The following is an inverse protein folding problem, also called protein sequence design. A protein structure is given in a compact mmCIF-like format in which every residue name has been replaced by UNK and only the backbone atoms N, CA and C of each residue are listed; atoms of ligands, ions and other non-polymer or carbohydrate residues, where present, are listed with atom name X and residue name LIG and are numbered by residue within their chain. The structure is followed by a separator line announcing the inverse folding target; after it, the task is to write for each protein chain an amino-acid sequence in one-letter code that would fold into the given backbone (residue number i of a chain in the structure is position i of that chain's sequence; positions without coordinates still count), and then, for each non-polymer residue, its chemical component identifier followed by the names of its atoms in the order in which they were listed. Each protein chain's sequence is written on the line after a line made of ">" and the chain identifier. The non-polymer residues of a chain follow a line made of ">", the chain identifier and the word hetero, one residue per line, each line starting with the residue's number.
data_IF_335329634934
#
_entry.id   IF_335329634934
#
_cell.length_a   1.000
_cell.length_b   1.000
_cell.length_c   1.000
_cell.angle_alpha   90.00
_cell.angle_beta   90.00
_cell.angle_gamma   90.00
#
_symmetry.space_group_name_H-M   'P 1'
#
loop_
_entity.id
_entity.type
_entity.pdbx_description
1 polymer ?
#
# COMPACT_ATOMS: atom_id res chain seq x y z
N UNK A 1 -19.27 -9.71 -16.27
CA UNK A 1 -17.67 -9.48 -15.15
C UNK A 1 -17.54 -10.78 -14.72
N UNK A 2 -16.45 -11.63 -15.25
CA UNK A 2 -16.54 -12.81 -14.25
C UNK A 2 -15.38 -12.11 -13.36
N UNK A 3 -15.59 -12.69 -12.32
CA UNK A 3 -14.67 -12.21 -10.65
C UNK A 3 -13.41 -13.22 -10.88
N UNK A 4 -12.32 -12.49 -11.71
CA UNK A 4 -11.46 -13.63 -11.49
C UNK A 4 -11.02 -13.10 -9.86
N UNK A 5 -10.82 -14.23 -8.97
CA UNK A 5 -10.53 -14.01 -7.37
C UNK A 5 -8.91 -13.26 -7.45
N UNK A 6 -9.05 -12.60 -5.85
CA UNK A 6 -8.06 -11.94 -5.74
C UNK A 6 -6.70 -12.74 -5.69
N UNK A 7 -5.71 -12.58 -6.41
CA UNK A 7 -4.12 -13.89 -6.44
C UNK A 7 -3.61 -13.08 -5.51
N UNK A 8 -3.30 -13.87 -4.79
CA UNK A 8 -1.98 -13.86 -3.48
C UNK A 8 -0.69 -14.14 -3.90
N UNK A 9 0.25 -13.76 -4.95
CA UNK A 9 1.46 -14.55 -5.16
C UNK A 9 2.23 -13.87 -4.16
N UNK A 10 3.24 -15.06 -3.74
CA UNK A 10 4.69 -15.05 -2.99
C UNK A 10 5.51 -14.91 -3.87
N UNK A 11 6.39 -13.78 -3.37
CA UNK A 11 7.67 -13.59 -3.76
C UNK A 11 8.98 -14.24 -3.85
N UNK A 12 9.62 -14.87 -5.09
CA UNK A 12 11.20 -15.80 -4.56
C UNK A 12 11.93 -14.21 -5.50
N UNK A 13 13.83 -13.98 -4.74
CA UNK A 13 14.24 -13.42 -5.35
C UNK A 13 14.94 -14.58 -6.11
N UNK A 14 15.84 -14.63 -7.59
CA UNK A 14 16.62 -14.75 -8.48
C UNK A 14 17.13 -14.11 -9.39
N UNK A 15 18.63 -13.78 -8.82
CA UNK A 15 19.05 -12.76 -9.35
C UNK A 15 18.33 -11.13 -9.55
N UNK A 16 18.48 -10.29 -10.59
CA UNK A 16 18.27 -8.84 -10.47
C UNK A 16 16.61 -8.81 -10.80
N UNK A 17 15.46 -10.03 -11.09
CA UNK A 17 14.55 -9.96 -11.35
C UNK A 17 13.30 -11.07 -10.07
N UNK A 18 12.06 -10.26 -9.89
CA UNK A 18 11.18 -10.23 -8.86
C UNK A 18 10.74 -11.60 -9.79
N UNK A 19 10.84 -13.07 -9.32
CA UNK A 19 10.06 -14.29 -9.66
C UNK A 19 9.19 -14.24 -9.10
N UNK A 20 7.55 -14.38 -9.07
CA UNK A 20 6.22 -14.54 -8.37
C UNK A 20 5.36 -15.63 -8.98
N UNK A 21 4.64 -16.87 -7.60
CA UNK A 21 3.65 -17.59 -7.83
C UNK A 21 3.02 -17.60 -7.55
N UNK A 22 1.61 -17.74 -8.21
CA UNK A 22 0.38 -17.67 -7.56
C UNK A 22 0.35 -18.72 -6.39
N UNK A 23 -0.28 -18.14 -5.17
CA UNK A 23 -0.65 -19.01 -3.84
C UNK A 23 -1.65 -20.13 -3.98
N UNK A 24 -1.78 -21.37 -3.51
CA UNK A 24 -2.47 -21.66 -3.34
C UNK A 24 -3.35 -21.45 -2.34
N UNK A 25 -5.07 -22.24 -2.46
CA UNK A 25 -5.59 -21.90 -0.99
C UNK A 25 -4.67 -22.46 0.08
N UNK A 26 -3.99 -23.60 0.25
CA UNK A 26 -3.12 -23.90 1.72
C UNK A 26 -2.20 -23.26 2.09
N UNK A 27 -1.76 -22.51 0.52
CA UNK A 27 -0.24 -21.41 1.06
C UNK A 27 -0.96 -20.53 1.70
N UNK A 28 -1.76 -19.89 1.28
CA UNK A 28 -2.21 -19.04 1.96
C UNK A 28 -2.47 -18.78 3.14
N UNK A 29 -3.02 -20.19 3.75
CA UNK A 29 -3.56 -20.60 5.48
C UNK A 29 -1.99 -20.07 5.78
N UNK A 30 -1.43 -20.88 4.93
CA UNK A 30 0.15 -20.84 5.78
C UNK A 30 1.69 -20.27 4.99
N UNK A 31 1.05 -18.92 5.45
CA UNK A 31 2.34 -17.69 5.44
C UNK A 31 3.24 -17.98 6.05
N UNK A 32 4.17 -17.91 6.18
CA UNK A 32 5.66 -17.72 6.59
C UNK A 32 6.10 -16.23 7.15
N UNK A 33 6.53 -16.19 8.21
CA UNK A 33 6.47 -14.90 9.34
C UNK A 33 8.11 -15.08 8.84
N UNK A 34 9.20 -13.82 8.64
CA UNK A 34 10.58 -13.46 8.08
C UNK A 34 11.42 -13.38 10.26
N UNK A 35 12.17 -13.46 9.47
CA UNK A 35 13.03 -13.31 11.03
C UNK A 35 12.89 -12.45 12.42
N UNK A 36 11.94 -11.18 12.01
CA UNK A 36 11.09 -10.59 12.71
C UNK A 36 9.71 -11.11 13.39
N UNK A 37 9.04 -12.16 13.35
CA UNK A 37 8.36 -12.78 13.39
C UNK A 37 6.86 -12.10 13.01
N UNK A 38 7.12 -11.74 11.53
CA UNK A 38 5.84 -11.14 10.83
C UNK A 38 5.90 -11.71 9.95
N UNK A 39 4.48 -11.72 9.14
CA UNK A 39 3.98 -11.84 7.65
C UNK A 39 4.30 -11.20 7.70
N UNK A 40 4.60 -10.48 5.95
CA UNK A 40 4.84 -9.43 5.15
C UNK A 40 4.08 -9.51 3.89
N UNK A 41 3.03 -8.54 3.77
CA UNK A 41 2.12 -8.54 3.33
C UNK A 41 2.41 -7.32 2.27
N UNK A 42 2.58 -7.08 1.00
CA UNK A 42 2.30 -5.63 -0.26
C UNK A 42 1.01 -5.69 -0.20
N UNK A 43 0.29 -4.10 -0.23
CA UNK A 43 -1.36 -4.11 -1.06
C UNK A 43 -0.90 -3.13 -2.17
N UNK A 44 -1.05 -3.56 -3.20
CA UNK A 44 -0.48 -2.57 -3.92
C UNK A 44 -1.58 -1.61 -4.51
N UNK A 45 -1.52 -1.19 -6.16
CA UNK A 45 -2.62 -0.03 -6.49
C UNK A 45 -3.30 -1.00 -7.75
N UNK A 46 -4.51 -0.67 -8.04
CA UNK A 46 -4.74 -0.77 -9.18
C UNK A 46 -3.95 -0.46 -10.82
N UNK A 47 -4.47 -0.97 -11.66
CA UNK A 47 -3.33 -0.78 -13.05
C UNK A 47 -2.15 -0.54 -12.90
N UNK A 48 -1.80 -1.92 -11.47
CA UNK A 48 -0.06 -2.55 -11.74
C UNK A 48 0.05 -4.02 -11.99
N UNK A 49 0.24 -4.37 -13.46
CA UNK A 49 0.58 -5.95 -13.45
C UNK A 49 1.22 -6.30 -12.87
N UNK A 50 1.06 -7.78 -12.26
CA UNK A 50 1.48 -8.98 -11.47
C UNK A 50 3.15 -8.46 -11.32
N UNK A 51 3.95 -8.25 -12.06
CA UNK A 51 5.55 -8.01 -12.29
C UNK A 51 5.53 -6.38 -11.43
N UNK A 52 4.71 -5.48 -11.80
CA UNK A 52 5.00 -4.41 -11.05
C UNK A 52 4.66 -4.25 -9.62
N UNK A 53 3.81 -4.87 -9.36
CA UNK A 53 3.42 -5.15 -7.73
C UNK A 53 3.78 -6.28 -7.51
N UNK A 54 5.20 -6.65 -7.59
CA UNK A 54 5.96 -7.42 -6.87
C UNK A 54 7.25 -6.46 -7.08
N UNK A 55 7.88 -5.48 -7.51
CA UNK A 55 8.28 -4.62 -7.64
C UNK A 55 8.37 -3.42 -6.61
N UNK A 56 6.93 -3.30 -6.47
CA UNK A 56 6.38 -2.11 -5.36
C UNK A 56 6.64 -3.14 -4.36
N UNK A 57 6.42 -4.74 -3.95
CA UNK A 57 6.44 -4.73 -3.15
C UNK A 57 8.10 -5.29 -2.52
N UNK A 58 8.95 -5.57 -3.52
CA UNK A 58 9.90 -5.76 -2.89
C UNK A 58 10.82 -3.99 -2.37
N UNK A 59 10.27 -3.17 -3.66
CA UNK A 59 10.84 -1.72 -2.63
C UNK A 59 10.45 -1.17 -1.45
N UNK A 60 9.06 -1.34 -1.22
CA UNK A 60 8.72 -1.11 0.39
C UNK A 60 8.77 -2.08 1.58
N UNK A 61 9.30 -3.37 1.25
CA UNK A 61 10.01 -4.34 2.19
C UNK A 61 11.15 -3.39 2.45
N UNK A 62 11.15 -3.48 4.28
CA UNK A 62 12.03 -2.75 5.09
C UNK A 62 13.29 -4.11 5.22
N UNK A 63 12.59 -5.57 5.28
CA UNK A 63 13.75 -6.79 4.76
C UNK A 63 13.67 -7.54 3.58
N UNK A 64 14.48 -7.59 2.70
CA UNK A 64 14.21 -7.72 1.38
C UNK A 64 14.75 -9.46 1.23
N UNK A 65 14.62 -10.21 2.68
CA UNK A 65 15.42 -11.31 2.64
C UNK A 65 14.63 -12.33 3.46
N UNK A 66 13.03 -12.04 3.70
CA UNK A 66 12.19 -12.90 3.99
C UNK A 66 11.13 -13.29 3.10
N UNK A 67 10.29 -13.88 3.53
CA UNK A 67 8.86 -14.23 2.58
C UNK A 67 8.35 -12.50 2.40
N UNK A 68 8.48 -12.59 1.06
CA UNK A 68 7.35 -11.17 0.91
C UNK A 68 6.12 -11.85 0.12
N UNK A 69 4.80 -11.31 0.66
CA UNK A 69 3.36 -11.66 -0.36
C UNK A 69 3.13 -10.35 -0.74
N UNK A 70 2.20 -10.18 -2.12
CA UNK A 70 1.82 -8.99 -2.35
C UNK A 70 0.41 -9.44 -3.01
N UNK A 71 -0.88 -8.60 -2.31
CA UNK A 71 -2.11 -8.90 -3.09
C UNK A 71 -1.85 -8.04 -4.71
N UNK A 72 -2.42 -9.10 -5.66
CA UNK A 72 -2.38 -8.57 -6.93
C UNK A 72 -4.08 -8.48 -7.30
N UNK A 73 -3.97 -6.82 -7.92
CA UNK A 73 -5.31 -6.82 -8.66
C UNK A 73 -4.77 -6.73 -9.86
N UNK A 74 -6.80 -7.40 -10.48
CA UNK A 74 -6.74 -7.66 -11.70
C UNK A 74 -6.51 -6.06 -12.72
N UNK A 75 -6.36 -6.12 -13.89
CA UNK A 75 -5.85 -5.03 -14.82
C UNK A 75 -7.47 -4.57 -14.71
N UNK A 76 -7.90 -3.47 -14.70
CA UNK A 76 -9.26 -2.75 -15.63
C UNK A 76 -9.29 -2.56 -16.40
N UNK A 77 -9.96 -3.49 -17.53
CA UNK A 77 -9.99 -2.26 -19.17
C UNK A 77 -10.49 -1.28 -18.80
N UNK A 78 -9.34 -0.29 -19.20
CA UNK A 78 -9.38 0.82 -20.15
C UNK A 78 -7.73 1.23 -19.92
N UNK A 79 -7.28 0.99 -21.35
CA UNK A 79 -6.18 2.80 -21.55
C UNK A 79 -7.10 3.98 -21.14
N UNK A 80 -6.31 5.04 -20.18
CA UNK A 80 -7.11 6.08 -20.33
C UNK A 80 -5.78 7.05 -19.83
N UNK A 81 -5.54 7.79 -21.02
CA UNK A 81 -4.46 8.73 -21.29
C UNK A 81 -5.35 10.14 -21.45
N UNK A 82 -7.06 10.18 -20.81
CA UNK A 82 -7.71 11.77 -21.02
C UNK A 82 -8.48 12.46 -19.93
N UNK A 83 -8.05 11.77 -19.30
CA UNK A 83 -8.96 12.34 -17.75
C UNK A 83 -8.30 12.04 -16.49
N UNK A 84 -6.94 12.46 -16.09
CA UNK A 84 -6.35 11.94 -15.17
C UNK A 84 -6.75 13.18 -13.82
N UNK A 85 -7.23 13.24 -13.20
CA UNK A 85 -7.76 13.27 -11.85
C UNK A 85 -9.10 12.57 -11.75
N UNK A 86 -10.14 12.70 -12.29
CA UNK A 86 -11.50 12.69 -12.84
C UNK A 86 -11.64 10.67 -12.61
N UNK A 87 -11.16 10.45 -13.98
CA UNK A 87 -10.60 8.94 -13.79
C UNK A 87 -10.38 8.08 -12.98
N UNK A 88 -9.23 8.83 -12.18
CA UNK A 88 -8.69 8.50 -10.95
C UNK A 88 -9.75 8.39 -9.53
N UNK A 89 -11.08 9.63 -9.21
CA UNK A 89 -12.12 9.82 -8.87
C UNK A 89 -13.06 8.99 -9.07
N UNK A 90 -13.22 8.90 -10.34
CA UNK A 90 -13.96 7.66 -10.19
C UNK A 90 -14.15 6.22 -10.82
N UNK A 91 -12.61 5.87 -10.70
CA UNK A 91 -12.05 4.70 -10.53
C UNK A 91 -12.43 4.38 -8.53
N UNK A 92 -12.27 5.39 -8.11
CA UNK A 92 -12.03 5.39 -6.64
C UNK A 92 -13.35 5.18 -5.90
N UNK A 93 -14.44 6.12 -6.16
CA UNK A 93 -15.83 6.67 -6.60
C UNK A 93 -16.75 5.46 -6.70
N UNK A 94 -16.55 4.29 -7.95
CA UNK A 94 -16.82 3.25 -8.37
C UNK A 94 -16.35 1.99 -7.55
N UNK A 95 -15.65 1.89 -6.12
CA UNK A 95 -15.38 0.90 -5.36
C UNK A 95 -16.47 0.91 -4.08
N UNK A 96 -17.48 1.77 -4.54
CA UNK A 96 -18.41 1.81 -3.38
C UNK A 96 -19.50 1.06 -3.02
N UNK A 97 -19.50 -0.43 -4.16
CA UNK A 97 -20.36 -1.03 -4.12
C UNK A 97 -20.19 -2.54 -3.25
N UNK A 98 -18.89 -2.86 -2.18
CA UNK A 98 -18.89 -3.90 -1.51
C UNK A 98 -17.45 -3.99 -1.41
N UNK A 99 -17.07 -4.82 -0.15
CA UNK A 99 -15.41 -4.61 -0.44
C UNK A 99 -15.34 -5.42 -1.81
N UNK A 100 -14.37 -5.29 -2.24
CA UNK A 100 -13.50 -5.59 -3.33
C UNK A 100 -12.49 -7.18 -2.67
N UNK A 101 -12.50 -7.89 -3.43
CA UNK A 101 -11.58 -9.15 -3.83
C UNK A 101 -10.29 -9.18 -2.59
N UNK A 102 -9.87 -7.96 -3.14
CA UNK A 102 -8.68 -7.60 -2.54
C UNK A 102 -8.89 -7.14 -1.14
N UNK A 103 -9.48 -6.26 -0.82
CA UNK A 103 -10.08 -5.73 0.47
C UNK A 103 -10.86 -7.70 1.09
N UNK A 104 -10.98 -8.43 0.92
CA UNK A 104 -11.66 -9.34 1.32
C UNK A 104 -10.70 -10.39 1.79
N UNK A 105 -9.47 -10.09 1.00
CA UNK A 105 -8.23 -11.00 1.09
C UNK A 105 -7.46 -10.53 2.47
N UNK A 106 -6.73 -9.45 2.15
CA UNK A 106 -6.24 -8.37 3.31
C UNK A 106 -7.23 -8.71 4.35
N UNK A 107 -8.52 -8.61 4.95
CA UNK A 107 -9.04 -9.23 5.74
C UNK A 107 -9.02 -10.40 6.04
N UNK A 108 -9.20 -11.48 5.52
CA UNK A 108 -8.58 -12.78 5.73
C UNK A 108 -7.43 -12.71 6.00
N UNK A 109 -6.11 -11.93 5.58
CA UNK A 109 -4.99 -12.01 6.10
C UNK A 109 -4.56 -11.45 7.32
N UNK A 110 -5.33 -10.77 7.75
CA UNK A 110 -5.59 -9.88 9.09
C UNK A 110 -6.09 -10.69 9.75
N UNK A 111 -7.03 -11.33 9.70
CA UNK A 111 -8.05 -11.99 10.70
C UNK A 111 -6.93 -13.06 11.30
N UNK A 112 -5.97 -13.79 10.45
CA UNK A 112 -5.06 -14.74 11.00
C UNK A 112 -4.15 -14.87 11.42
N UNK A 113 -2.89 -13.58 10.67
CA UNK A 113 -2.17 -13.27 11.24
C UNK A 113 -2.04 -11.56 12.13
N UNK A 114 -2.85 -11.44 12.24
CA UNK A 114 -3.00 -9.96 13.16
C UNK A 114 -2.90 -9.67 14.65
N UNK A 115 -2.90 -10.79 14.77
CA UNK A 115 -2.53 -11.08 16.47
C UNK A 115 -1.50 -11.60 16.57
N UNK A 116 -0.32 -12.54 15.87
CA UNK A 116 0.73 -13.59 16.08
C UNK A 116 1.82 -12.54 15.09
N UNK A 117 1.23 -11.58 14.31
CA UNK A 117 2.43 -10.84 13.75
C UNK A 117 2.31 -10.83 12.44
N UNK A 118 2.24 -9.20 11.43
CA UNK A 118 2.19 -8.52 10.93
C UNK A 118 2.22 -7.28 10.08
N UNK A 119 2.95 -7.40 8.71
CA UNK A 119 3.57 -6.11 8.63
C UNK A 119 2.32 -6.03 7.19
N UNK A 120 2.16 -4.83 6.78
CA UNK A 120 1.07 -4.35 5.61
C UNK A 120 2.42 -3.18 5.32
N UNK A 121 2.94 -3.51 3.76
CA UNK A 121 3.68 -2.06 2.97
C UNK A 121 1.97 -1.56 1.83
N UNK A 122 1.92 -0.84 2.08
CA UNK A 122 0.63 -0.40 0.90
C UNK A 122 0.84 1.03 0.45
N UNK A 123 1.02 0.67 -0.75
CA UNK A 123 1.01 1.92 -1.87
C UNK A 123 -0.05 2.58 -2.53
N UNK A 124 0.01 3.61 -2.88
CA UNK A 124 -0.72 4.45 -3.76
C UNK A 124 -1.90 4.04 -3.50
N UNK A 125 -3.19 3.46 -4.21
CA UNK A 125 -4.66 3.19 -3.82
C UNK A 125 -4.54 1.66 -2.84
N UNK A 126 -3.77 1.19 -3.05
CA UNK A 126 -3.43 -0.29 -2.00
C UNK A 126 -3.52 0.32 -0.64
N UNK A 127 -3.48 1.69 -0.34
CA UNK A 127 -3.68 1.96 0.86
C UNK A 127 -4.96 1.71 1.83
N UNK A 128 -6.14 2.37 0.60
CA UNK A 128 -7.64 1.90 0.67
C UNK A 128 -8.13 1.15 0.64
N UNK A 129 -7.25 -0.24 0.38
CA UNK A 129 -7.18 -1.31 0.26
C UNK A 129 -7.12 -2.15 2.34
N UNK A 130 -6.23 -1.34 2.54
CA UNK A 130 -5.88 -1.23 3.88
C UNK A 130 -7.12 -0.51 4.99
N UNK A 131 -7.31 0.42 4.42
CA UNK A 131 -8.26 1.54 5.23
C UNK A 131 -9.53 0.73 4.88
N UNK A 132 -10.11 0.18 3.70
CA UNK A 132 -11.19 -0.50 3.69
C UNK A 132 -11.45 -1.74 4.87
N UNK A 133 -10.32 -2.51 4.76
CA UNK A 133 -10.41 -3.81 5.80
C UNK A 133 -10.17 -3.41 7.30
N UNK A 134 -9.75 -2.46 7.41
CA UNK A 134 -9.87 -1.78 8.99
C UNK A 134 -11.43 -1.54 9.14
N UNK A 135 -11.93 -0.73 8.25
CA UNK A 135 -13.02 0.39 7.94
C UNK A 135 -14.35 -1.06 8.49
N UNK A 136 -14.21 -1.93 7.79
CA UNK A 136 -15.06 -3.41 7.88
C UNK A 136 -15.02 -4.11 8.59
N UNK A 137 -14.05 -4.25 9.54
CA UNK A 137 -13.91 -4.58 10.91
C UNK A 137 -14.90 -3.99 11.80
N UNK A 138 -14.49 -2.91 11.85
CA UNK A 138 -15.29 -1.63 12.48
C UNK A 138 -16.83 -1.60 12.65
N UNK A 139 -17.38 -1.81 10.93
CA UNK A 139 -18.64 -1.68 10.86
C UNK A 139 -19.33 -2.89 11.55
N UNK A 140 -18.44 -3.94 11.31
CA UNK A 140 -19.18 -5.33 11.99
C UNK A 140 -18.66 -5.63 13.68
N UNK A 141 -18.40 -4.68 14.44
CA UNK A 141 -18.15 -4.43 15.30
C UNK A 141 -16.77 -5.34 15.90
N UNK A 142 -15.76 -6.09 15.10
CA UNK A 142 -15.33 -6.68 15.45
C UNK A 142 -13.75 -5.78 16.01
N UNK A 143 -12.90 -6.27 16.85
CA UNK A 143 -11.87 -5.19 17.48
C UNK A 143 -10.81 -6.43 17.86
N UNK A 144 -9.67 -5.97 18.07
CA UNK A 144 -8.57 -6.78 18.77
C UNK A 144 -8.22 -8.03 17.86
N UNK A 145 -8.49 -7.91 16.74
CA UNK A 145 -7.60 -8.45 14.92
C UNK A 145 -6.22 -8.03 14.80
N UNK A 146 -5.44 -7.18 15.29
CA UNK A 146 -4.74 -6.31 14.80
C UNK A 146 -3.22 -6.26 15.84
N UNK A 147 -3.74 -7.05 17.10
CA UNK A 147 -2.87 -6.58 18.19
C UNK A 147 -0.95 -6.34 18.18
N UNK A 148 -0.65 -7.32 17.19
CA UNK A 148 0.73 -7.62 16.74
C UNK A 148 0.91 -7.20 15.26
N UNK A 149 -0.11 -6.55 14.50
CA UNK A 149 -0.18 -5.67 13.30
C UNK A 149 0.55 -3.89 13.24
N UNK A 150 1.39 -4.05 11.82
CA UNK A 150 2.14 -2.65 11.62
C UNK A 150 1.97 -2.67 10.55
N UNK A 151 1.57 -1.63 9.91
CA UNK A 151 1.19 -0.67 8.78
C UNK A 151 1.91 0.13 8.52
N UNK A 152 2.36 0.62 7.11
CA UNK A 152 3.50 1.25 6.34
C UNK A 152 2.81 1.72 5.10
N UNK A 153 2.28 2.97 4.55
CA UNK A 153 1.60 3.78 3.70
C UNK A 153 2.81 4.62 3.13
N UNK A 154 2.73 3.86 1.58
CA UNK A 154 3.94 4.90 0.70
C UNK A 154 2.77 5.65 -0.31
N UNK A 155 2.59 6.86 -0.47
CA UNK A 155 2.37 7.44 -1.31
C UNK A 155 0.66 7.42 -1.25
N UNK A 156 0.53 7.47 -0.16
CA UNK A 156 -1.40 6.78 -0.02
C UNK A 156 -2.08 7.30 -0.22
N UNK A 157 -3.34 7.03 -1.42
CA UNK A 157 -4.20 7.26 -1.46
C UNK A 157 -5.46 7.48 -0.30
N UNK A 158 -5.49 6.58 1.00
CA UNK A 158 -5.81 6.61 2.09
C UNK A 158 -5.61 8.12 3.13
N UNK A 159 -6.34 8.44 3.90
CA UNK A 159 -5.69 9.59 5.22
C UNK A 159 -5.31 8.73 5.73
N UNK A 160 -4.21 9.10 6.28
CA UNK A 160 -3.05 8.41 7.45
C UNK A 160 -3.87 8.54 9.04
N UNK A 161 -4.07 9.91 8.94
CA UNK A 161 -4.05 9.81 10.10
C UNK A 161 -5.38 8.82 10.60
N UNK A 162 -6.94 9.61 9.76
CA UNK A 162 -8.13 8.09 9.60
C UNK A 162 -7.97 6.78 10.10
N UNK A 163 -6.92 6.42 9.27
CA UNK A 163 -6.25 4.90 9.15
C UNK A 163 -5.54 4.59 10.27
N UNK A 164 -5.09 5.48 11.06
CA UNK A 164 -4.51 4.84 12.42
C UNK A 164 -5.13 4.99 13.43
N UNK A 165 -6.59 5.99 13.32
CA UNK A 165 -7.67 5.52 14.18
C UNK A 165 -8.55 4.46 14.05
N UNK A 166 -8.84 3.75 12.88
CA UNK A 166 -8.91 2.66 12.26
C UNK A 166 -8.06 1.30 12.77
N UNK A 167 -6.74 1.68 13.23
CA UNK A 167 -5.97 0.73 13.26
C UNK A 167 -5.79 0.48 15.18
N UNK A 168 -6.22 2.15 15.76
CA UNK A 168 -6.11 1.69 17.33
C UNK A 168 -7.77 0.67 17.68
N UNK A 169 -8.49 1.13 16.62
CA UNK A 169 -9.78 0.27 16.90
C UNK A 169 -9.77 -1.18 16.64
N UNK A 170 -8.87 -1.28 15.84
CA UNK A 170 -8.88 -3.25 15.52
C UNK A 170 -7.68 -3.59 16.31
N UNK A 171 -7.09 -3.27 17.24
CA UNK A 171 -5.65 -3.78 17.49
C UNK A 171 -6.16 -3.43 18.73
N UNK A 172 -7.76 -3.31 19.22
CA UNK A 172 -8.03 -3.24 20.98
C UNK A 172 -7.18 -1.88 21.50
N UNK A 173 -6.66 -1.33 20.62
CA UNK A 173 -5.53 -0.05 21.22
C UNK A 173 -4.15 -0.58 21.60
N UNK A 174 -3.56 -1.45 20.56
CA UNK A 174 -2.17 -2.10 20.96
C UNK A 174 -1.48 -0.99 19.84
N UNK A 175 -2.01 -0.85 19.06
CA UNK A 175 -1.23 -0.16 17.71
C UNK A 175 -2.01 1.13 17.42
N UNK A 176 -1.17 1.79 17.09
CA UNK A 176 -1.92 3.37 17.48
C UNK A 176 -1.24 4.32 16.12
N UNK A 177 -0.09 3.92 15.36
CA UNK A 177 0.46 4.63 14.68
C UNK A 177 0.80 4.02 12.76
N UNK A 178 0.65 4.60 12.43
CA UNK A 178 0.55 4.14 10.57
C UNK A 178 1.96 4.48 10.38
N UNK A 179 3.09 3.81 9.73
CA UNK A 179 3.98 4.56 8.96
C UNK A 179 3.62 5.26 7.40
N UNK A 180 4.31 6.15 7.41
CA UNK A 180 3.76 7.27 6.52
C UNK A 180 4.74 8.04 5.55
N UNK A 181 5.17 7.63 4.40
CA UNK A 181 5.76 8.00 3.70
C UNK A 181 5.30 8.61 2.49
N UNK A 182 5.56 9.79 2.02
CA UNK A 182 4.62 10.70 1.17
C UNK A 182 5.55 12.22 0.97
N UNK A 183 5.04 12.47 -0.76
CA UNK A 183 6.50 13.22 -1.17
C UNK A 183 5.37 14.65 -1.31
N UNK A 184 5.38 15.68 -0.87
CA UNK A 184 4.76 17.08 -0.62
C UNK A 184 3.99 17.51 -2.45
N UNK A 185 4.97 16.75 -3.85
CA UNK A 185 4.46 17.25 -4.89
C UNK A 185 3.33 15.34 -5.25
N UNK A 186 3.26 14.91 -5.06
CA UNK A 186 2.32 13.70 -5.21
C UNK A 186 1.05 13.63 -4.90
N UNK A 187 0.47 13.97 -6.19
CA UNK A 187 -0.75 14.26 -5.79
C UNK A 187 -1.81 13.29 -4.90
N UNK A 188 -1.66 12.01 -5.64
CA UNK A 188 -2.49 11.37 -4.54
C UNK A 188 -2.66 11.32 -3.29
N UNK A 189 -1.21 11.27 -3.02
CA UNK A 189 -1.22 11.80 -1.34
C UNK A 189 -1.59 12.50 -0.84
N UNK A 190 -1.16 13.98 -1.35
CA UNK A 190 -1.99 15.37 -1.24
C UNK A 190 -2.99 15.13 -1.21
N UNK A 191 -3.94 15.08 -2.16
CA UNK A 191 -4.79 15.72 -2.96
C UNK A 191 -6.24 14.67 -2.58
N UNK A 192 -5.97 13.52 -2.64
CA UNK A 192 -7.14 12.20 -2.98
C UNK A 192 -6.78 11.86 -1.53
N UNK A 193 -5.78 11.32 -0.78
CA UNK A 193 -5.37 11.06 0.85
C UNK A 193 -5.79 12.21 1.80
N UNK A 194 -5.40 13.77 1.54
CA UNK A 194 -5.71 14.62 2.07
C UNK A 194 -4.35 14.72 3.38
N UNK A 195 -3.21 14.09 2.59
CA UNK A 195 -2.28 13.70 3.85
C UNK A 195 -0.99 15.07 3.94
N UNK A 196 -0.66 15.11 4.65
CA UNK A 196 0.54 15.93 5.07
C UNK A 196 1.41 15.72 3.72
N UNK A 197 3.03 15.42 3.96
CA UNK A 197 4.37 15.36 3.40
C UNK A 197 5.19 15.29 4.42
N UNK A 198 6.51 13.97 4.65
CA UNK A 198 7.48 14.27 4.87
C UNK A 198 8.74 14.05 4.74
N UNK A 199 8.96 14.65 2.45
CA UNK A 199 9.82 15.25 2.04
C UNK A 199 9.79 15.67 0.67
N UNK A 200 9.96 16.27 -0.09
CA UNK A 200 9.78 17.57 -0.95
C UNK A 200 10.81 17.24 -2.07
N UNK A 201 11.96 16.77 -2.11
CA UNK A 201 12.97 17.19 -2.65
C UNK A 201 12.73 16.53 -4.18
N UNK A 202 12.82 17.52 -5.02
CA UNK A 202 12.54 17.30 -7.16
C UNK A 202 13.81 18.21 -7.48
N UNK A 203 14.02 17.44 -8.80
CA UNK A 203 14.73 18.25 -9.71
C UNK A 203 14.71 19.82 -9.87
N UNK A 204 15.86 20.66 -9.73
CA UNK A 204 16.05 21.92 -10.05
C UNK A 204 15.05 22.47 -11.74
N UNK A 205 14.52 23.61 -10.90
CA UNK A 205 13.81 24.50 -12.07
C UNK A 205 12.37 22.85 -12.24
N UNK A 206 11.86 22.04 -11.60
CA UNK A 206 10.93 21.22 -11.45
C UNK A 206 10.12 22.29 -10.52
N UNK A 207 8.81 21.92 -10.45
CA UNK A 207 7.47 22.39 -9.56
C UNK A 207 6.27 21.11 -9.76
N UNK A 208 5.09 21.49 -9.19
CA UNK A 208 4.30 20.92 -8.62
C UNK A 208 3.31 20.39 -10.46
N UNK A 209 3.33 21.07 -11.21
CA UNK A 209 2.44 20.97 -12.40
C UNK A 209 3.67 20.10 -13.00
N UNK A 210 4.88 20.04 -13.21
CA UNK A 210 5.61 19.04 -14.04
C UNK A 210 5.81 17.47 -13.36
N UNK A 211 5.93 17.60 -11.87
CA UNK A 211 6.01 16.22 -10.84
C UNK A 211 4.54 15.95 -11.39
N UNK A 212 3.28 16.27 -10.99
CA UNK A 212 2.25 15.37 -11.26
C UNK A 212 1.87 14.96 -12.65
N UNK A 213 2.55 15.60 -13.61
CA UNK A 213 2.63 14.83 -14.70
C UNK A 213 3.67 14.54 -15.12
N UNK A 214 4.80 14.11 -14.42
CA UNK A 214 6.04 12.81 -14.51
C UNK A 214 5.24 11.80 -13.90
N UNK A 215 4.42 12.09 -13.21
CA UNK A 215 3.24 10.42 -12.33
C UNK A 215 2.80 9.76 -13.42
N UNK A 216 2.14 10.26 -14.45
CA UNK A 216 2.05 9.27 -15.57
C UNK A 216 2.52 9.35 -16.52
N UNK A 217 3.56 9.70 -16.74
CA UNK A 217 4.48 9.65 -17.99
C UNK A 217 5.96 9.52 -17.64
N UNK A 218 6.41 9.10 -16.81
CA UNK A 218 7.88 8.83 -16.38
C UNK A 218 7.65 8.21 -15.11
N UNK A 219 8.42 6.17 -15.08
CA UNK A 219 8.82 5.76 -15.02
C UNK A 219 8.88 6.07 -13.24
N UNK A 220 9.72 6.86 -13.35
CA UNK A 220 10.45 7.77 -11.94
C UNK A 220 9.89 8.85 -11.88
N UNK A 221 8.79 9.07 -10.58
CA UNK A 221 8.45 10.06 -10.39
C UNK A 221 7.75 10.12 -8.43
N UNK A 222 7.69 11.12 -8.29
CA UNK A 222 7.36 11.66 -6.74
C UNK A 222 6.25 10.78 -6.26
N UNK A 223 5.96 9.52 -6.88
CA UNK A 223 4.90 8.42 -6.63
C UNK A 223 5.26 7.33 -6.46
N UNK A 224 6.07 7.07 -7.52
CA UNK A 224 6.66 5.93 -7.21
C UNK A 224 8.10 5.53 -6.95
N UNK A 225 8.87 6.70 -6.55
CA UNK A 225 10.14 6.73 -5.95
C UNK A 225 10.05 6.88 -4.15
N UNK A 226 9.66 6.08 -3.33
CA UNK A 226 9.11 5.88 -2.51
C UNK A 226 9.70 4.91 -1.90
N UNK A 227 9.76 5.12 -0.37
CA UNK A 227 10.74 3.81 0.36
C UNK A 227 11.88 3.30 -0.54
N UNK A 228 12.58 2.01 -0.05
CA UNK A 228 13.83 1.67 -0.31
C UNK A 228 13.70 2.15 -2.13
N UNK A 229 13.21 2.94 -2.97
CA UNK A 229 13.45 3.04 -4.43
C UNK A 229 14.98 2.97 -4.89
N UNK A 230 14.81 2.91 -5.99
CA UNK A 230 15.98 2.34 -6.87
C UNK A 230 17.45 3.86 -6.42
N UNK A 231 18.53 3.81 -7.08
CA UNK A 231 19.44 5.09 -7.25
C UNK A 231 19.14 6.37 -7.80
N UNK A 232 18.81 6.01 -9.04
CA UNK A 232 18.12 7.01 -9.41
C UNK A 232 16.78 7.64 -9.07
N UNK A 233 16.08 6.79 -8.49
CA UNK A 233 14.79 7.68 -7.49
C UNK A 233 15.82 8.36 -6.62
N UNK A 234 16.45 7.89 -6.01
CA UNK A 234 17.08 8.58 -4.73
C UNK A 234 17.39 10.09 -5.08
N UNK A 235 18.63 9.77 -6.10
CA UNK A 235 19.22 10.51 -6.91
C UNK A 235 18.33 12.17 -7.48
N UNK A 236 17.26 11.81 -8.05
CA UNK A 236 16.49 12.67 -8.47
C UNK A 236 15.12 13.31 -7.51
N UNK A 237 14.83 12.43 -6.78
CA UNK A 237 13.93 12.73 -5.66
C UNK A 237 14.22 12.60 -4.27
N UNK A 238 15.57 12.51 -4.33
CA UNK A 238 15.92 12.20 -2.72
C UNK A 238 16.05 11.19 -2.02
N UNK A 239 16.18 11.31 -0.92
CA UNK A 239 15.21 9.25 0.19
C UNK A 239 14.31 10.00 0.57
N UNK A 240 13.61 8.54 0.51
CA UNK A 240 12.31 8.72 1.14
C UNK A 240 11.92 8.97 2.82
N UNK A 241 11.22 9.40 3.15
CA UNK A 241 11.26 9.54 5.15
C UNK A 241 9.83 8.98 5.39
N UNK A 242 10.03 7.42 5.64
CA UNK A 242 9.50 7.24 6.88
C UNK A 242 8.95 7.63 8.12
N UNK A 243 7.41 8.26 8.49
CA UNK A 243 7.80 8.70 9.49
C UNK A 243 6.43 8.11 10.67
N UNK A 244 6.32 7.88 12.05
CA UNK A 244 5.08 7.14 12.58
C UNK A 244 3.99 8.42 12.60
N UNK A 245 3.08 8.20 12.26
CA UNK A 245 1.50 9.10 12.26
C UNK A 245 0.67 8.21 13.48
N UNK A 246 1.11 8.78 14.87
CA UNK A 246 0.29 8.35 15.81
C UNK A 246 -1.26 9.32 15.50
N UNK A 247 -2.34 8.26 15.87
CA UNK A 247 -3.76 8.47 16.62
C UNK A 247 -3.44 9.84 17.40
N UNK A 248 -3.95 10.93 16.92
CA UNK A 248 -3.56 12.17 17.06
C UNK A 248 -3.39 11.92 18.99
N UNK A 249 -2.06 12.61 19.47
CA UNK A 249 -2.14 12.76 20.89
C UNK A 249 -3.29 13.58 21.66
N UNK A 250 -4.12 13.01 22.41
CA UNK A 250 -5.20 13.83 23.64
C UNK A 250 -4.55 15.09 23.89
N UNK A 251 -5.30 16.15 23.02
CA UNK A 251 -5.14 17.31 23.69
C UNK A 251 -5.68 17.78 25.36
#
# INVERSE_FOLDING_TARGET
>A
MINKPPSLPSLGMAGLFPHFHYLTDEEKQHLQAGSDGKVHVSLNGIFTPPYEAAVYAEQHAENKNVPLYFVVFPEADSAISELLVAGYQKFMENNFWGLTNSTQEAKDIMSRYGNTGLHFDAHSRGSLTGFNMMNSFKQEGVNDVAGNTTISFHGPAANVLAASGLLGYVSGGKQTTIGFDGHRFDFVSRWIGGNGYTYETIPDGSNWWKETWNMFTNPNSVHTCLGHASSACRYVYGSSNLVQVPLRSKK
#
